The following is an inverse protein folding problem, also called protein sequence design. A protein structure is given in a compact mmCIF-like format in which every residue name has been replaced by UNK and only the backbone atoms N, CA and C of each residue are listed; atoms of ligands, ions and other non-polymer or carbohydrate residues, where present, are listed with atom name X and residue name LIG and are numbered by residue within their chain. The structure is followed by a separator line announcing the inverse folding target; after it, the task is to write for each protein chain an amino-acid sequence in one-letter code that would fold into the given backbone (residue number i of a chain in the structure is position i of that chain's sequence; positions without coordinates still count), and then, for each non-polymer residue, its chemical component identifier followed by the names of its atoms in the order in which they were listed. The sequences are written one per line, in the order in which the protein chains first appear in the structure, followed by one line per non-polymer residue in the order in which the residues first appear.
data_IF_779797344720
#
_entry.id   IF_779797344720
#
_cell.length_a   1.000
_cell.length_b   1.000
_cell.length_c   1.000
_cell.angle_alpha   90.00
_cell.angle_beta   90.00
_cell.angle_gamma   90.00
#
_symmetry.space_group_name_H-M   'P 1'
#
loop_
_entity.id
_entity.type
_entity.pdbx_description
1 polymer ?
#
# COMPACT_ATOMS: atom_id res chain seq x y z
N UNK A 1 4.63 15.84 -1.08
CA UNK A 1 5.65 15.90 0.25
C UNK A 1 6.79 15.46 0.80
N UNK A 2 7.45 16.23 1.73
CA UNK A 2 9.02 16.31 1.59
C UNK A 2 9.44 14.99 1.70
N UNK A 3 10.84 15.06 1.66
CA UNK A 3 12.04 13.69 2.67
C UNK A 3 11.34 13.61 3.91
N UNK A 4 11.69 14.58 4.44
CA UNK A 4 11.60 14.50 5.93
C UNK A 4 10.20 14.34 6.60
N UNK A 5 9.08 14.96 6.01
CA UNK A 5 7.86 14.57 6.38
C UNK A 5 7.82 13.30 7.24
N UNK A 6 7.10 12.83 8.31
CA UNK A 6 6.22 11.99 8.47
C UNK A 6 4.95 11.58 7.85
N UNK A 7 5.28 10.03 7.05
CA UNK A 7 4.03 9.80 6.53
C UNK A 7 3.61 8.30 7.02
N UNK A 8 2.52 8.10 6.97
CA UNK A 8 1.72 6.79 6.94
C UNK A 8 0.67 6.66 6.16
N UNK A 9 0.17 5.48 6.64
CA UNK A 9 -0.28 5.00 5.00
C UNK A 9 -1.80 4.74 5.94
N UNK A 10 -2.71 5.03 5.43
CA UNK A 10 -4.41 4.55 5.97
C UNK A 10 -4.38 3.91 4.88
N UNK A 11 -5.48 2.37 4.80
CA UNK A 11 -6.18 1.57 4.21
C UNK A 11 -7.89 1.43 4.25
N UNK A 12 -8.65 2.40 4.15
CA UNK A 12 -9.44 2.39 4.61
C UNK A 12 -10.16 1.69 3.22
N UNK A 13 -11.34 0.72 4.11
CA UNK A 13 -11.82 -0.64 2.75
C UNK A 13 -13.62 -0.07 3.75
N UNK A 14 -14.42 -0.12 2.23
CA UNK A 14 -16.24 0.48 2.27
C UNK A 14 -16.94 -0.51 2.09
N UNK A 15 -18.32 -0.54 2.37
CA UNK A 15 -19.19 -1.41 2.03
C UNK A 15 -19.81 -1.08 0.71
N UNK A 16 -19.39 -0.83 -0.55
CA UNK A 16 -19.73 -0.17 -1.38
C UNK A 16 -18.75 -0.84 -2.84
N UNK A 17 -19.22 -1.33 -3.72
CA UNK A 17 -18.85 -1.81 -4.62
C UNK A 17 -19.55 -1.48 -6.02
N UNK A 18 -20.63 -0.99 -6.09
CA UNK A 18 -21.62 -1.20 -7.54
C UNK A 18 -21.81 0.34 -7.63
N UNK A 19 -22.82 0.89 -6.94
CA UNK A 19 -22.81 2.37 -6.97
C UNK A 19 -21.85 3.20 -7.42
N UNK A 20 -21.30 4.02 -8.30
CA UNK A 20 -20.40 4.81 -9.10
C UNK A 20 -20.76 5.68 -8.27
N UNK A 21 -21.89 6.90 -8.16
CA UNK A 21 -22.49 7.87 -7.22
C UNK A 21 -21.97 8.03 -5.45
N UNK A 22 -21.92 6.85 -4.81
CA UNK A 22 -21.54 6.23 -3.75
C UNK A 22 -19.82 6.53 -3.88
N UNK A 23 -19.26 5.72 -4.34
CA UNK A 23 -17.32 5.56 -4.61
C UNK A 23 -17.27 6.51 -4.96
N UNK A 24 -17.39 7.58 -5.90
CA UNK A 24 -16.80 8.62 -6.00
C UNK A 24 -16.99 9.98 -5.00
N UNK A 25 -18.35 9.57 -4.34
CA UNK A 25 -18.42 10.96 -3.08
C UNK A 25 -17.56 10.33 -1.80
N UNK A 26 -17.13 9.09 -1.76
CA UNK A 26 -16.42 9.03 -0.74
C UNK A 26 -14.71 8.82 -1.01
N UNK A 27 -14.80 8.57 -2.75
CA UNK A 27 -13.22 8.97 -3.13
C UNK A 27 -12.68 10.06 -2.77
N UNK A 28 -13.99 11.54 -3.33
CA UNK A 28 -13.79 12.80 -3.02
C UNK A 28 -13.18 13.36 -1.82
N UNK A 29 -13.91 12.66 -0.94
CA UNK A 29 -14.07 12.86 0.67
C UNK A 29 -12.65 12.77 1.22
N UNK A 30 -12.26 11.47 0.54
CA UNK A 30 -10.83 10.78 0.99
C UNK A 30 -9.80 11.98 0.48
N UNK A 31 -9.87 12.44 -0.91
CA UNK A 31 -9.21 13.28 -1.59
C UNK A 31 -9.30 14.88 -1.27
N UNK A 32 -9.80 15.43 -0.26
CA UNK A 32 -10.82 16.75 0.00
C UNK A 32 -9.63 17.14 0.59
N UNK A 33 -8.67 16.35 1.51
CA UNK A 33 -7.81 16.71 2.78
C UNK A 33 -6.81 16.86 2.24
N UNK A 34 -6.02 18.56 2.80
CA UNK A 34 -4.63 19.15 2.05
C UNK A 34 -3.57 17.98 2.71
N UNK A 35 -2.95 17.59 2.30
CA UNK A 35 -1.85 16.66 2.99
C UNK A 35 -1.84 15.34 3.02
N UNK A 36 -3.06 15.03 2.71
CA UNK A 36 -3.79 13.46 2.48
C UNK A 36 -3.79 13.43 0.86
N UNK A 37 -3.19 12.38 0.43
CA UNK A 37 -3.79 11.83 -0.72
C UNK A 37 -4.27 10.52 -1.49
N UNK A 38 -5.41 10.55 -1.62
CA UNK A 38 -6.18 9.16 -1.89
C UNK A 38 -4.60 8.42 -3.52
N UNK A 39 -4.61 7.31 -2.96
CA UNK A 39 -3.53 7.05 -4.20
C UNK A 39 -3.81 5.71 -5.31
N UNK A 40 -4.51 5.03 -4.57
CA UNK A 40 -5.78 3.73 -4.92
C UNK A 40 -6.90 3.82 -4.50
N UNK A 41 -7.63 3.46 -5.39
CA UNK A 41 -8.61 2.91 -5.14
C UNK A 41 -9.31 1.65 -6.34
N UNK A 42 -10.12 0.62 -5.47
CA UNK A 42 -10.64 -0.57 -6.18
C UNK A 42 -11.73 -0.66 -5.78
N UNK A 43 -12.98 -0.74 -6.49
CA UNK A 43 -14.49 -0.96 -6.68
C UNK A 43 -14.52 -2.64 -7.12
N UNK A 44 -15.02 -3.16 -6.20
CA UNK A 44 -15.04 -4.77 -6.62
C UNK A 44 -16.50 -5.52 -6.21
N UNK A 45 -17.11 -5.46 -7.47
CA UNK A 45 -18.83 -5.32 -7.62
C UNK A 45 -19.06 -6.49 -7.07
N UNK A 46 -18.91 -7.74 -7.37
CA UNK A 46 -19.08 -9.03 -6.88
C UNK A 46 -19.15 -9.17 -5.18
N UNK A 47 -17.49 -8.74 -4.27
CA UNK A 47 -17.63 -8.29 -3.44
C UNK A 47 -18.04 -7.25 -2.80
N UNK A 48 -18.80 -6.37 -3.13
CA UNK A 48 -19.84 -5.01 -3.33
C UNK A 48 -18.90 -3.95 -2.03
N UNK A 49 -17.19 -4.26 -2.36
CA UNK A 49 -16.58 -3.59 -1.51
C UNK A 49 -15.28 -2.47 -2.32
N UNK A 50 -14.48 -1.24 -1.63
CA UNK A 50 -14.08 -0.80 -2.15
C UNK A 50 -13.23 -0.24 -1.39
N UNK A 51 -12.03 -0.54 -1.65
CA UNK A 51 -10.27 -0.81 -0.88
C UNK A 51 -9.90 0.35 -1.27
N UNK A 52 -9.74 1.31 -0.50
CA UNK A 52 -8.59 2.38 -1.10
C UNK A 52 -7.49 2.59 -0.20
N UNK A 53 -6.19 3.28 -0.50
CA UNK A 53 -5.00 3.66 0.37
C UNK A 53 -4.86 5.37 -0.02
N UNK A 54 -5.01 5.89 1.01
CA UNK A 54 -4.32 7.47 1.53
C UNK A 54 -3.24 7.64 2.12
N UNK A 55 -2.55 8.30 1.77
CA UNK A 55 -1.09 8.10 1.65
C UNK A 55 -1.14 10.11 2.26
N UNK A 56 0.03 10.34 3.38
CA UNK A 56 0.11 11.47 3.66
C UNK A 56 0.47 11.83 5.80
N UNK A 57 0.91 13.06 6.21
CA UNK A 57 0.90 13.02 7.41
C UNK A 57 0.02 12.75 8.35
N UNK A 58 0.51 12.02 9.78
CA UNK A 58 -0.63 11.70 10.71
C UNK A 58 -1.63 12.47 10.72
N UNK A 59 -1.75 13.54 10.77
CA UNK A 59 -2.98 14.37 11.11
C UNK A 59 -3.90 14.71 9.93
N UNK A 60 -3.40 14.45 8.16
CA UNK A 60 -4.15 14.95 7.32
C UNK A 60 -4.41 13.59 7.05
N UNK A 61 -4.09 12.41 7.24
CA UNK A 61 -4.82 10.95 6.99
C UNK A 61 -5.38 10.85 7.96
N UNK A 62 -5.47 11.17 8.92
CA UNK A 62 -7.20 10.66 10.06
C UNK A 62 -7.56 11.72 9.84
N UNK A 63 -8.12 13.32 9.20
CA UNK A 63 -8.63 13.81 8.83
C UNK A 63 -9.51 13.15 7.23
N UNK A 64 -8.47 12.89 6.60
CA UNK A 64 -9.17 12.05 5.18
C UNK A 64 -9.61 11.03 6.03
N UNK A 65 -9.54 10.00 6.57
CA UNK A 65 -10.15 8.73 6.90
C UNK A 65 -11.29 9.05 7.32
N UNK A 66 -11.37 10.06 8.29
CA UNK A 66 -12.36 10.16 9.52
C UNK A 66 -13.23 10.91 7.77
N UNK A 67 -13.17 11.86 7.24
CA UNK A 67 -14.21 12.24 5.85
C UNK A 67 -14.68 11.23 4.79
N UNK A 68 -13.67 10.45 4.87
CA UNK A 68 -13.97 9.26 3.68
C UNK A 68 -15.47 8.67 4.71
N UNK A 69 -14.97 8.67 6.15
CA UNK A 69 -15.58 7.31 7.09
C UNK A 69 -17.43 7.86 7.23
N UNK A 70 -17.39 9.45 7.14
CA UNK A 70 -18.29 10.21 7.66
C UNK A 70 -19.62 10.24 6.23
N UNK A 71 -18.28 10.20 5.04
CA UNK A 71 -19.65 10.01 3.46
C UNK A 71 -19.73 8.62 3.56
N UNK A 72 -19.01 7.88 3.55
CA UNK A 72 -19.91 6.12 3.75
C UNK A 72 -20.84 5.90 4.65
N UNK A 73 -20.97 6.50 5.76
CA UNK A 73 -22.12 6.44 6.80
C UNK A 73 -23.26 7.49 6.34
N UNK A 74 -23.26 7.69 5.83
CA UNK A 74 -24.64 9.07 5.16
C UNK A 74 -24.72 8.44 4.29
N UNK A 75 -24.02 7.37 3.12
CA UNK A 75 -24.69 7.50 1.98
C UNK A 75 -24.96 5.64 1.95
N UNK A 76 -24.27 4.70 2.77
CA UNK A 76 -24.18 3.20 2.87
C UNK A 76 -25.50 2.87 3.77
N UNK A 77 -26.53 2.41 3.71
CA UNK A 77 -27.26 1.43 4.48
C UNK A 77 -26.89 0.07 4.70
N UNK A 78 -26.12 -0.71 5.39
CA UNK A 78 -26.18 -1.83 6.19
C UNK A 78 -26.55 -2.93 5.78
N UNK A 79 -28.36 -2.42 6.27
CA UNK A 79 -29.46 -3.01 6.14
C UNK A 79 -29.67 -3.57 4.81
N UNK A 80 -29.32 -3.02 4.07
CA UNK A 80 -29.70 -3.42 2.71
C UNK A 80 -28.40 -4.21 1.51
N UNK A 81 -27.12 -3.69 2.47
CA UNK A 81 -25.43 -4.22 1.84
C UNK A 81 -25.66 -5.81 1.87
N UNK A 82 -25.74 -6.22 0.67
CA UNK A 82 -25.03 -7.80 0.54
C UNK A 82 -23.58 -7.91 -0.83
N UNK A 83 -22.73 -8.91 0.03
CA UNK A 83 -21.80 -8.63 -1.04
C UNK A 83 -21.38 -10.44 -0.60
N UNK A 84 -20.62 -10.11 -1.38
CA UNK A 84 -19.70 -11.99 -1.20
C UNK A 84 -18.22 -11.57 -0.39
N UNK A 85 -18.23 -10.40 0.05
CA UNK A 85 -16.89 -10.22 1.10
C UNK A 85 -17.31 -9.80 2.96
N UNK A 86 -16.86 -10.48 3.66
CA UNK A 86 -17.64 -10.12 5.40
C UNK A 86 -17.41 -8.85 5.60
N UNK A 87 -18.31 -8.46 5.96
CA UNK A 87 -18.40 -6.97 6.39
C UNK A 87 -19.47 -6.68 7.24
N UNK A 88 -18.90 -5.72 8.53
CA UNK A 88 -19.77 -5.14 9.39
C UNK A 88 -20.16 -3.80 9.77
N UNK A 89 -19.55 -3.07 8.64
CA UNK A 89 -19.79 -1.52 8.83
C UNK A 89 -20.17 -0.38 6.82
N UNK A 90 -20.65 -0.03 6.85
CA UNK A 90 -20.59 1.19 5.87
C UNK A 90 -19.10 1.81 5.52
N UNK A 91 -18.47 1.97 6.56
CA UNK A 91 -16.63 1.95 6.84
C UNK A 91 -16.42 0.68 7.33
N UNK A 92 -15.82 -0.19 6.88
CA UNK A 92 -15.39 -1.31 7.64
C UNK A 92 -14.33 -1.60 8.38
N UNK A 93 -13.10 -1.61 7.76
CA UNK A 93 -11.95 -1.36 8.80
C UNK A 93 -11.46 -0.11 7.91
N UNK A 94 -10.53 0.80 8.86
CA UNK A 94 -9.48 1.70 9.01
C UNK A 94 -8.15 1.13 9.43
N UNK A 95 -7.30 1.04 8.68
CA UNK A 95 -5.97 0.51 9.46
C UNK A 95 -4.56 1.50 9.10
N UNK A 96 -3.87 2.05 10.61
CA UNK A 96 -3.03 2.38 9.87
C UNK A 96 -1.54 1.85 10.01
N UNK A 97 -0.59 2.04 9.09
CA UNK A 97 0.26 1.36 8.33
C UNK A 97 1.93 2.05 8.38
N UNK A 98 2.94 2.05 9.02
CA UNK A 98 3.74 3.18 9.38
C UNK A 98 4.43 2.97 7.78
N UNK A 99 5.21 4.35 7.08
CA UNK A 99 5.55 4.25 6.20
C UNK A 99 6.98 4.80 5.73
N UNK A 100 6.79 6.33 6.64
CA UNK A 100 8.29 6.45 6.55
C UNK A 100 8.02 7.93 7.92
N UNK A 101 9.33 7.31 9.08
CA UNK A 101 9.77 8.27 10.19
C UNK A 101 8.47 7.87 11.51
N UNK A 102 7.80 7.03 10.88
CA UNK A 102 6.44 6.23 12.02
C UNK A 102 7.09 5.30 12.34
N UNK A 103 6.89 4.56 13.48
CA UNK A 103 7.68 3.32 14.35
C UNK A 103 5.87 2.83 14.30
N UNK A 104 5.63 1.59 14.57
CA UNK A 104 4.59 0.59 14.52
C UNK A 104 3.57 1.25 16.06
N UNK A 105 4.17 1.54 17.34
CA UNK A 105 3.75 2.44 18.22
C UNK A 105 2.95 3.20 18.52
N UNK A 106 4.22 4.62 16.91
CA UNK A 106 3.34 5.37 16.61
C UNK A 106 1.65 5.70 16.33
N UNK A 107 1.78 3.93 15.09
CA UNK A 107 0.76 4.50 14.31
C UNK A 107 -0.44 3.52 15.42
N UNK A 108 -0.04 3.12 16.41
CA UNK A 108 -1.02 2.48 17.47
C UNK A 108 -1.73 3.32 18.13
N UNK A 109 -0.54 4.72 18.36
CA UNK A 109 -1.18 5.66 19.29
C UNK A 109 -2.28 5.89 18.41
N UNK A 110 -1.78 6.53 16.89
CA UNK A 110 -2.76 6.94 15.71
C UNK A 110 -3.78 6.27 15.52
N UNK A 111 -3.88 4.75 15.40
CA UNK A 111 -5.10 4.24 15.46
C UNK A 111 -6.16 3.85 16.53
N UNK A 112 -5.49 4.43 17.77
CA UNK A 112 -6.63 4.60 19.60
C UNK A 112 -6.97 5.52 19.41
N UNK A 113 -6.15 6.89 19.33
CA UNK A 113 -7.34 8.04 19.23
C UNK A 113 -7.82 8.63 18.32
N UNK A 114 -7.53 7.91 16.67
CA UNK A 114 -8.49 8.24 15.83
C UNK A 114 -9.99 7.45 15.94
N UNK A 115 -9.65 6.04 16.84
CA UNK A 115 -10.95 5.35 16.99
C UNK A 115 -11.92 5.80 17.88
N UNK A 116 -11.52 6.99 19.12
CA UNK A 116 -12.36 7.36 20.12
C UNK A 116 -13.18 8.66 19.01
N UNK A 117 -12.20 9.37 18.49
CA UNK A 117 -12.52 10.78 17.50
C UNK A 117 -13.51 10.27 16.63
N UNK A 118 -13.51 8.96 15.69
CA UNK A 118 -14.46 8.42 14.83
C UNK A 118 -16.03 8.20 15.21
N UNK A 119 -15.42 7.30 16.57
CA UNK A 119 -16.79 7.04 17.63
C UNK A 119 -17.58 8.25 18.06
N UNK A 120 -16.47 9.37 18.78
CA UNK A 120 -17.83 10.40 19.13
C UNK A 120 -18.12 11.27 17.98
N UNK A 121 -17.38 11.39 16.64
CA UNK A 121 -17.87 12.67 16.01
C UNK A 121 -19.22 11.74 14.76
N UNK A 122 -18.95 10.56 14.70
CA UNK A 122 -20.28 9.93 13.74
C UNK A 122 -20.90 8.78 14.55
N UNK A 123 -21.34 9.16 16.28
CA UNK A 123 -22.03 8.10 16.92
C UNK A 123 -21.78 6.91 16.19
N UNK A 124 -20.69 5.97 16.14
CA UNK A 124 -20.64 4.83 15.69
C UNK A 124 -19.93 3.77 17.25
N UNK A 125 -20.25 2.01 16.76
CA UNK A 125 -19.24 1.50 17.19
C UNK A 125 -18.12 1.32 16.55
N UNK A 126 -17.00 1.34 17.46
CA UNK A 126 -15.23 1.07 17.11
C UNK A 126 -15.07 0.54 18.07
N UNK A 127 -14.41 -0.53 16.71
CA UNK A 127 -13.55 -1.91 17.79
C UNK A 127 -12.12 -1.69 17.23
N UNK A 128 -11.01 -1.72 18.20
CA UNK A 128 -9.28 -1.93 17.69
C UNK A 128 -9.43 -3.26 17.47
N UNK A 129 -8.79 -3.18 16.23
CA UNK A 129 -8.03 -4.65 16.11
C UNK A 129 -6.46 -4.67 16.14
N UNK A 130 -5.80 -6.00 15.45
CA UNK A 130 -3.91 -6.23 15.35
C UNK A 130 -3.46 -5.57 16.65
N UNK A 131 -2.29 -4.73 16.77
CA UNK A 131 -1.48 -4.31 17.31
C UNK A 131 -2.42 -3.09 17.93
N UNK A 132 -3.69 -2.43 17.91
CA UNK A 132 -4.11 -1.25 18.35
C UNK A 132 -4.95 -2.16 19.63
N UNK A 133 -5.50 -3.61 18.95
CA UNK A 133 -6.21 -3.86 20.39
C UNK A 133 -6.01 -3.81 21.51
N UNK A 134 -7.13 -3.66 22.09
CA UNK A 134 -7.63 -3.97 24.14
C UNK A 134 -7.25 -5.06 24.37
N UNK A 135 -7.58 -6.19 23.69
CA UNK A 135 -7.67 -7.36 24.39
C UNK A 135 -7.84 -8.37 23.23
N UNK A 136 -6.73 -9.62 23.56
CA UNK A 136 -6.33 -10.46 22.71
C UNK A 136 -7.20 -10.92 21.74
N UNK A 137 -8.37 -11.33 21.63
CA UNK A 137 -9.33 -11.71 21.04
C UNK A 137 -9.59 -11.06 19.89
N UNK A 138 -8.94 -9.58 19.39
CA UNK A 138 -8.95 -8.60 18.60
C UNK A 138 -7.71 -8.60 18.19
N UNK A 139 -6.83 -9.29 18.12
CA UNK A 139 -5.67 -9.54 17.20
C UNK A 139 -5.94 -9.81 15.97
N UNK A 140 -7.21 -10.80 15.44
CA UNK A 140 -7.66 -10.86 14.05
C UNK A 140 -8.89 -10.12 13.93
N UNK A 141 -8.55 -9.74 12.83
CA UNK A 141 -9.83 -8.59 12.21
C UNK A 141 -10.97 -9.79 11.35
N UNK A 142 -10.42 -11.00 11.46
CA UNK A 142 -11.72 -11.92 11.07
C UNK A 142 -12.75 -12.87 12.30
N UNK A 143 -12.04 -12.19 13.31
CA UNK A 143 -12.24 -12.84 15.06
C UNK A 143 -13.61 -11.39 15.07
N UNK A 144 -12.92 -10.15 14.78
CA UNK A 144 -14.00 -8.76 15.02
C UNK A 144 -15.23 -9.20 14.24
N UNK A 145 -14.68 -9.39 12.69
CA UNK A 145 -16.05 -9.46 11.74
C UNK A 145 -16.79 -10.92 11.66
N UNK A 146 -16.23 -11.96 13.29
CA UNK A 146 -17.13 -12.96 12.87
C UNK A 146 -18.54 -12.83 13.08
N UNK A 147 -18.98 -13.78 12.67
CA UNK A 147 -20.97 -13.40 12.38
C UNK A 147 -21.56 -12.03 11.30
N UNK A 148 -20.57 -11.30 10.95
CA UNK A 148 -20.55 -10.21 9.75
C UNK A 148 -21.47 -8.77 10.99
N UNK A 149 -22.28 -8.21 10.29
CA UNK A 149 -23.40 -7.17 10.53
C UNK A 149 -24.42 -7.81 11.50
N UNK A 150 -25.17 -8.86 11.06
CA UNK A 150 -25.98 -9.59 11.69
C UNK A 150 -25.53 -10.16 13.03
N UNK A 151 -24.69 -10.82 13.00
CA UNK A 151 -23.95 -12.07 14.11
C UNK A 151 -23.54 -10.74 15.32
N UNK A 152 -22.75 -9.89 14.44
CA UNK A 152 -21.85 -8.88 15.51
C UNK A 152 -23.38 -7.89 16.12
N UNK A 153 -24.71 -7.57 15.52
CA UNK A 153 -25.66 -7.22 16.36
C UNK A 153 -26.31 -7.72 17.65
N UNK A 154 -26.48 -8.76 16.91
CA UNK A 154 -27.00 -10.03 17.98
C UNK A 154 -26.02 -9.95 19.44
N UNK A 155 -24.95 -10.24 19.12
CA UNK A 155 -24.01 -10.07 20.45
C UNK A 155 -23.86 -9.14 21.09
N UNK A 156 -24.20 -7.59 20.25
CA UNK A 156 -23.79 -6.26 21.13
C UNK A 156 -24.82 -6.33 21.53
N UNK A 157 -26.44 -6.72 21.31
CA UNK A 157 -27.46 -6.28 22.04
C UNK A 157 -27.73 -7.62 22.90
N UNK A 158 -27.39 -8.61 23.24
CA UNK A 158 -26.52 -9.60 24.47
C UNK A 158 -26.14 -9.10 25.40
N UNK A 159 -24.75 -7.74 25.43
CA UNK A 159 -24.15 -7.31 26.25
C UNK A 159 -22.57 -7.94 25.82
N UNK A 160 -22.80 -9.22 25.24
CA UNK A 160 -21.31 -9.74 24.75
C UNK A 160 -20.71 -8.81 23.18
N UNK A 161 -18.99 -9.05 23.13
CA UNK A 161 -18.38 -7.92 22.22
C UNK A 161 -18.72 -6.83 21.83
N UNK A 162 -19.08 -6.27 23.09
CA UNK A 162 -18.80 -5.10 23.18
C UNK A 162 -17.65 -3.85 22.41
N UNK A 163 -17.95 -2.80 22.07
CA UNK A 163 -16.78 -1.84 20.86
C UNK A 163 -15.89 -1.28 22.31
N UNK A 164 -14.88 -0.91 21.36
CA UNK A 164 -13.77 -0.13 22.45
C UNK A 164 -14.22 1.22 22.92
N UNK A 165 -15.23 1.80 21.91
CA UNK A 165 -15.47 3.23 22.05
C UNK A 165 -16.88 3.41 21.12
N UNK A 166 -17.40 4.47 21.40
CA UNK A 166 -19.12 4.30 20.93
C UNK A 166 -20.18 3.56 21.52
N UNK A 167 -21.38 3.97 21.06
CA UNK A 167 -22.32 3.14 20.98
C UNK A 167 -22.87 1.85 21.34
N UNK A 168 -23.20 1.09 22.57
CA UNK A 168 -23.19 -0.05 22.60
C UNK A 168 -24.30 -0.41 21.73
N UNK A 169 -24.41 -0.17 20.41
CA UNK A 169 -25.76 -0.61 19.96
C UNK A 169 -25.22 -0.43 18.20
N UNK A 170 -25.16 -1.45 17.16
CA UNK A 170 -25.33 -1.50 16.18
C UNK A 170 -26.58 -0.71 15.00
N UNK A 171 -26.22 0.29 14.50
CA UNK A 171 -26.99 1.19 13.99
C UNK A 171 -27.09 0.40 12.50
N UNK A 172 -27.93 1.17 11.60
CA UNK A 172 -27.94 1.55 10.27
C UNK A 172 -26.62 1.28 9.65
N UNK A 173 -25.62 2.07 9.95
CA UNK A 173 -23.99 2.48 9.60
C UNK A 173 -23.29 1.11 9.73
N UNK A 174 -24.06 0.04 10.78
CA UNK A 174 -22.63 -1.10 11.39
C UNK A 174 -21.56 -0.60 12.61
N UNK A 175 -20.66 -0.80 12.29
CA UNK A 175 -19.43 -0.61 13.06
C UNK A 175 -18.23 -0.67 12.39
N UNK A 176 -17.19 -0.16 13.18
CA UNK A 176 -15.61 0.08 12.01
C UNK A 176 -14.89 -0.73 12.88
N UNK A 177 -13.82 -1.26 12.34
CA UNK A 177 -12.77 -2.06 13.22
C UNK A 177 -11.52 -0.80 12.52
N UNK A 178 -10.89 0.03 13.69
CA UNK A 178 -9.55 0.43 13.69
C UNK A 178 -8.71 -0.04 14.10
N UNK A 179 -7.55 -0.32 13.57
CA UNK A 179 -5.74 -0.54 14.15
C UNK A 179 -4.91 -0.32 12.84
N UNK A 180 -3.65 -0.99 13.90
CA UNK A 180 -2.48 -0.65 13.35
C UNK A 180 -1.92 -1.60 13.08
N UNK A 181 -0.94 -2.25 11.86
CA UNK A 181 -0.48 -3.56 11.07
C UNK A 181 0.70 -3.09 10.33
N UNK A 182 1.18 -4.45 10.18
CA UNK A 182 2.26 -4.24 9.11
C UNK A 182 1.61 -3.98 7.25
N UNK A 183 2.26 -3.63 6.77
CA UNK A 183 1.77 -3.92 4.75
C UNK A 183 1.54 -5.17 4.91
N UNK A 184 0.18 -5.16 3.97
CA UNK A 184 0.06 -6.45 3.82
C UNK A 184 -0.39 -6.64 2.54
N UNK A 185 0.08 -7.49 1.14
CA UNK A 185 0.13 -8.08 0.54
C UNK A 185 -0.54 -9.12 0.10
N UNK A 186 -1.52 -8.23 -1.08
CA UNK A 186 -2.71 -9.30 -1.59
C UNK A 186 -2.15 -10.13 -2.86
N UNK A 187 -1.74 -11.17 -2.33
CA UNK A 187 -1.16 -11.66 -3.91
C UNK A 187 -1.74 -12.89 -4.66
N UNK A 188 -2.22 -13.01 -5.49
CA UNK A 188 -3.12 -14.23 -6.14
C UNK A 188 -1.81 -14.79 -7.00
N UNK A 189 -2.15 -16.15 -7.14
CA UNK A 189 -1.34 -17.36 -8.04
C UNK A 189 -2.82 -18.00 -8.67
N UNK A 190 -2.86 -17.39 -9.79
CA UNK A 190 -3.24 -18.11 -11.14
C UNK A 190 -2.90 -19.58 -11.12
N UNK A 191 -3.56 -20.83 -11.27
CA UNK A 191 -3.19 -22.13 -11.76
C UNK A 191 -4.13 -22.63 -12.55
N UNK A 192 -3.46 -23.51 -13.34
CA UNK A 192 -4.16 -25.01 -14.14
C UNK A 192 -4.91 -25.61 -13.12
N UNK A 193 -5.92 -26.63 -13.47
CA UNK A 193 -6.57 -27.39 -13.15
C UNK A 193 -7.97 -27.09 -12.08
N UNK A 194 -7.85 -27.52 -11.21
CA UNK A 194 -9.57 -27.78 -10.82
C UNK A 194 -9.59 -26.55 -9.27
N UNK A 195 -10.87 -26.61 -8.66
CA UNK A 195 -11.04 -25.68 -7.55
C UNK A 195 -10.35 -26.00 -6.65
N UNK A 196 -11.01 -27.47 -6.39
CA UNK A 196 -11.18 -28.35 -5.36
C UNK A 196 -9.57 -28.22 -4.33
N UNK A 197 -8.93 -28.96 -5.93
CA UNK A 197 -6.86 -28.26 -5.65
C UNK A 197 -6.55 -27.56 -5.21
N UNK A 198 -7.14 -26.24 -5.73
CA UNK A 198 -6.38 -24.55 -5.47
C UNK A 198 -7.00 -24.72 -4.06
N UNK A 199 -8.42 -25.12 -3.36
CA UNK A 199 -8.50 -25.55 -2.09
C UNK A 199 -7.80 -25.93 -0.90
N UNK A 200 -7.30 -27.59 -1.52
CA UNK A 200 -6.24 -28.10 -0.77
C UNK A 200 -5.04 -27.21 -0.96
N UNK A 201 -4.39 -26.47 -1.92
CA UNK A 201 -2.90 -25.64 -1.92
C UNK A 201 -3.10 -24.97 -0.74
N UNK A 202 -4.47 -24.02 -0.80
CA UNK A 202 -4.55 -22.87 0.33
C UNK A 202 -4.44 -23.14 1.59
N UNK A 203 -5.00 -24.46 1.97
CA UNK A 203 -4.85 -25.12 3.03
C UNK A 203 -3.15 -25.59 3.64
N UNK A 204 -3.07 -25.91 2.48
CA UNK A 204 -1.49 -26.51 3.38
C UNK A 204 -0.10 -25.37 3.52
N UNK A 205 -0.91 -24.48 3.03
CA UNK A 205 0.15 -23.10 2.78
C UNK A 205 -0.07 -22.23 3.29
N UNK A 206 -1.22 -22.02 4.39
CA UNK A 206 -2.14 -20.83 5.44
C UNK A 206 -1.76 -21.32 7.18
N UNK A 207 -1.44 -20.23 7.75
CA UNK A 207 -0.12 -20.46 9.05
C UNK A 207 -1.43 -21.13 9.59
N UNK A 208 -2.85 -20.94 9.45
CA UNK A 208 -4.13 -21.52 10.40
C UNK A 208 -4.19 -23.12 9.84
N UNK A 209 -3.66 -23.18 9.32
CA UNK A 209 -3.39 -25.07 9.13
C UNK A 209 -2.01 -25.74 9.04
N UNK A 210 -1.12 -24.83 10.26
CA UNK A 210 0.34 -25.16 10.00
C UNK A 210 1.18 -25.08 8.98
N UNK A 211 0.71 -24.22 7.71
CA UNK A 211 1.50 -23.78 6.63
C UNK A 211 2.83 -22.61 6.91
N UNK A 212 2.78 -21.73 6.33
CA UNK A 212 4.04 -20.59 6.57
C UNK A 212 3.51 -19.60 7.29
N UNK A 213 3.93 -19.37 8.25
CA UNK A 213 3.73 -18.29 8.87
C UNK A 213 3.77 -17.14 8.30
N UNK A 214 2.58 -16.20 8.88
CA UNK A 214 2.25 -14.34 8.41
C UNK A 214 1.45 -14.47 7.22
N UNK A 215 0.80 -16.25 6.47
CA UNK A 215 0.31 -16.28 5.37
C UNK A 215 -0.98 -16.54 5.58
N UNK A 216 -2.19 -15.96 5.11
CA UNK A 216 -3.43 -16.28 5.02
C UNK A 216 -4.06 -16.49 3.21
N UNK A 217 -4.82 -17.70 3.36
CA UNK A 217 -4.79 -18.28 1.68
C UNK A 217 -6.57 -18.72 1.56
N UNK A 218 -6.92 -18.89 0.51
CA UNK A 218 -8.40 -19.61 0.15
C UNK A 218 -8.14 -20.10 -1.42
N UNK A 219 -8.61 -20.59 -2.02
CA UNK A 219 -8.79 -21.12 -3.23
C UNK A 219 -9.69 -21.40 -3.71
N UNK A 220 -10.27 -20.71 -4.31
CA UNK A 220 -11.37 -20.39 -5.25
C UNK A 220 -11.31 -20.72 -7.22
N UNK A 221 -12.53 -20.99 -7.66
CA UNK A 221 -12.35 -20.40 -9.13
C UNK A 221 -12.31 -19.29 -9.56
N UNK A 222 -11.59 -18.84 -10.98
CA UNK A 222 -11.84 -17.36 -11.82
C UNK A 222 -12.93 -17.76 -13.29
N UNK A 223 -14.20 -18.04 -13.45
CA UNK A 223 -14.80 -18.33 -14.33
C UNK A 223 -14.15 -17.92 -15.82
N UNK A 224 -14.25 -16.60 -15.43
CA UNK A 224 -13.77 -15.14 -16.15
C UNK A 224 -12.39 -15.39 -16.99
N UNK A 225 -11.41 -16.31 -16.82
CA UNK A 225 -10.12 -16.72 -16.82
C UNK A 225 -9.96 -18.05 -17.28
N UNK A 226 -10.95 -19.18 -16.99
CA UNK A 226 -11.03 -19.84 -17.31
C UNK A 226 -9.93 -20.98 -16.13
N UNK A 227 -9.76 -20.77 -14.79
CA UNK A 227 -8.56 -21.05 -14.07
C UNK A 227 -8.89 -21.17 -12.91
N UNK A 228 -8.42 -21.63 -12.00
CA UNK A 228 -8.34 -21.73 -10.42
C UNK A 228 -7.39 -20.39 -10.16
N UNK A 229 -7.29 -19.69 -8.75
CA UNK A 229 -6.70 -19.27 -7.63
C UNK A 229 -6.38 -19.58 -6.78
N UNK A 230 -5.14 -19.46 -6.33
CA UNK A 230 -5.01 -19.13 -4.62
C UNK A 230 -4.58 -17.91 -4.62
N UNK A 231 -5.67 -17.05 -3.64
CA UNK A 231 -5.88 -15.90 -3.58
C UNK A 231 -5.09 -15.70 -2.23
N UNK A 232 -4.02 -15.12 -1.59
CA UNK A 232 -3.26 -15.16 -0.34
C UNK A 232 -3.19 -13.58 -0.07
N UNK A 233 -3.29 -13.48 1.40
CA UNK A 233 -2.82 -12.60 2.30
C UNK A 233 -1.14 -12.92 3.03
N UNK A 234 0.04 -11.99 2.86
CA UNK A 234 1.28 -12.45 3.39
C UNK A 234 0.74 -10.94 4.04
N UNK A 235 0.83 -11.28 5.63
CA UNK A 235 0.52 -10.10 6.46
C UNK A 235 1.68 -9.52 7.04
N UNK A 236 3.14 -10.28 6.83
CA UNK A 236 4.39 -9.91 7.53
C UNK A 236 5.22 -10.50 6.36
N UNK A 237 5.68 -9.67 5.76
CA UNK A 237 6.62 -10.05 4.21
C UNK A 237 7.91 -10.02 4.88
N UNK A 238 8.28 -9.54 6.02
CA UNK A 238 9.59 -10.22 6.59
C UNK A 238 9.88 -11.37 7.31
N UNK A 239 8.73 -11.87 7.57
CA UNK A 239 8.23 -13.12 8.08
C UNK A 239 8.04 -14.48 7.04
N UNK A 240 7.65 -14.06 5.67
CA UNK A 240 7.32 -15.13 4.82
C UNK A 240 7.42 -13.79 3.68
N UNK A 241 8.43 -14.04 3.07
CA UNK A 241 8.43 -13.16 1.33
C UNK A 241 8.28 -13.85 0.70
N UNK A 242 7.38 -12.94 -0.71
CA UNK A 242 6.79 -13.47 -1.79
C UNK A 242 7.03 -14.75 -2.39
N UNK A 243 8.35 -14.82 -3.11
CA UNK A 243 8.86 -15.84 -3.13
C UNK A 243 8.83 -17.32 -2.85
N UNK A 244 9.02 -16.88 -0.99
CA UNK A 244 8.59 -18.23 -0.53
C UNK A 244 6.71 -18.32 -0.47
N UNK A 245 6.22 -17.45 -0.79
CA UNK A 245 4.58 -17.77 -0.69
C UNK A 245 4.78 -18.41 -2.14
N UNK A 246 4.80 -18.31 -3.06
CA UNK A 246 4.93 -18.62 -4.53
C UNK A 246 5.59 -19.95 -4.75
N UNK A 247 6.82 -20.16 -4.23
CA UNK A 247 7.58 -21.57 -4.11
C UNK A 247 6.52 -22.96 -3.46
N UNK A 248 6.44 -21.76 -2.22
CA UNK A 248 5.21 -22.93 -1.56
C UNK A 248 3.79 -23.89 -2.23
N UNK A 249 3.24 -22.22 -3.37
CA UNK A 249 1.98 -22.78 -3.46
C UNK A 249 2.30 -23.54 -4.82
N UNK A 250 3.60 -23.30 -5.99
CA UNK A 250 3.93 -23.99 -6.92
C UNK A 250 4.40 -25.38 -6.46
N UNK A 251 4.95 -25.59 -5.42
CA UNK A 251 5.62 -27.12 -4.65
C UNK A 251 4.16 -28.09 -4.90
N UNK A 252 3.40 -27.51 -4.19
CA UNK A 252 2.05 -28.02 -3.42
C UNK A 252 1.36 -28.13 -5.02
N UNK A 253 1.17 -27.55 -6.03
CA UNK A 253 1.04 -27.66 -6.94
C UNK A 253 0.99 -28.61 -7.87
N UNK A 254 2.32 -28.45 -8.35
CA UNK A 254 3.05 -29.54 -8.91
C UNK A 254 2.52 -31.23 -8.44
N UNK A 255 2.46 -30.93 -6.77
CA UNK A 255 2.22 -32.47 -6.51
C UNK A 255 0.81 -33.04 -6.57
N UNK A 256 0.05 -31.99 -7.66
CA UNK A 256 -1.66 -32.12 -7.34
C UNK A 256 -1.84 -32.17 -9.30
N UNK A 257 -0.78 -31.75 -9.86
CA UNK A 257 -0.33 -31.51 -11.72
C UNK A 257 -0.76 -30.50 -11.77
N UNK A 258 -0.91 -29.51 -11.00
CA UNK A 258 -1.35 -28.27 -11.46
C UNK A 258 0.12 -27.52 -11.51
N UNK A 259 0.08 -26.41 -12.49
CA UNK A 259 0.90 -25.18 -12.95
C UNK A 259 0.32 -23.83 -12.35
N UNK A 260 1.24 -22.73 -11.78
CA UNK A 260 1.10 -21.52 -11.52
C UNK A 260 1.37 -21.04 -12.64
N UNK A 261 0.32 -20.44 -13.38
CA UNK A 261 0.57 -19.64 -14.45
C UNK A 261 1.12 -18.48 -14.88
N UNK A 262 0.41 -17.48 -13.72
CA UNK A 262 0.99 -16.15 -13.55
C UNK A 262 0.41 -15.60 -11.80
N UNK A 263 0.89 -14.98 -11.86
CA UNK A 263 0.47 -13.89 -10.28
C UNK A 263 0.26 -12.59 -10.65
N UNK A 264 -0.69 -11.56 -9.71
CA UNK A 264 -0.85 -10.68 -9.53
C UNK A 264 -1.13 -10.03 -8.15
N UNK A 265 -0.46 -8.79 -8.21
CA UNK A 265 -0.38 -8.19 -6.79
C UNK A 265 -1.39 -7.42 -6.82
N UNK A 266 -2.47 -7.81 -5.59
CA UNK A 266 -3.88 -6.64 -5.93
C UNK A 266 -3.37 -5.57 -4.92
N UNK A 267 -3.73 -4.46 -5.34
CA UNK A 267 -3.51 -3.24 -4.69
C UNK A 267 -1.87 -3.03 -4.62
N UNK A 268 -1.11 -2.13 -3.59
CA UNK A 268 -0.20 -1.77 -3.57
C UNK A 268 1.00 -2.47 -2.49
N UNK A 269 1.98 -2.66 -2.95
CA UNK A 269 3.56 -3.22 -2.47
C UNK A 269 4.63 -2.71 -1.84
N UNK A 270 4.98 -2.55 -0.74
CA UNK A 270 6.27 -2.05 0.34
C UNK A 270 7.56 -2.69 -0.89
N UNK A 271 7.66 -1.24 -1.39
CA UNK A 271 9.51 -1.65 -1.98
C UNK A 271 10.50 -2.55 -1.31
N UNK A 272 10.53 -2.85 -0.37
CA UNK A 272 11.15 -3.60 0.84
C UNK A 272 10.97 -5.07 0.43
N UNK A 273 9.56 -5.27 -0.34
CA UNK A 273 8.69 -6.79 -0.39
C UNK A 273 8.87 -7.31 -1.55
N UNK A 274 9.37 -6.20 -2.80
CA UNK A 274 9.72 -6.52 -3.99
C UNK A 274 10.81 -6.14 -4.42
N UNK A 275 11.67 -7.02 -5.22
CA UNK A 275 12.49 -6.32 -6.65
C UNK A 275 12.51 -6.51 -7.88
N UNK A 276 13.13 -5.61 -8.78
CA UNK A 276 12.62 -5.76 -10.32
C UNK A 276 12.98 -7.39 -10.86
N UNK A 277 13.93 -8.38 -10.39
CA UNK A 277 13.77 -9.84 -10.60
C UNK A 277 13.05 -10.74 -10.22
N UNK A 278 12.17 -10.59 -9.08
CA UNK A 278 11.11 -10.59 -8.21
C UNK A 278 9.95 -10.55 -9.70
N UNK A 279 9.76 -9.65 -10.15
CA UNK A 279 8.61 -9.59 -11.47
C UNK A 279 8.90 -10.60 -12.29
N UNK A 280 9.92 -10.82 -12.41
CA UNK A 280 10.04 -12.13 -13.55
C UNK A 280 9.68 -13.75 -12.89
N UNK A 281 10.13 -13.61 -11.87
CA UNK A 281 10.43 -14.79 -11.27
C UNK A 281 8.81 -15.19 -10.60
N UNK A 282 8.26 -14.16 -9.70
CA UNK A 282 6.87 -14.36 -9.50
C UNK A 282 5.78 -14.29 -10.39
N UNK A 283 5.97 -14.41 -11.55
CA UNK A 283 5.46 -14.21 -12.92
C UNK A 283 4.01 -13.22 -12.78
N UNK A 284 4.75 -12.00 -12.43
CA UNK A 284 3.71 -10.82 -12.42
C UNK A 284 3.40 -10.22 -13.58
N UNK A 285 1.97 -10.56 -14.30
CA UNK A 285 1.43 -10.22 -14.90
C UNK A 285 0.64 -9.01 -14.64
N UNK A 286 1.16 -7.70 -15.47
CA UNK A 286 0.43 -6.14 -15.27
C UNK A 286 0.92 -5.73 -14.30
N UNK A 287 1.87 -5.82 -13.58
CA UNK A 287 2.11 -5.44 -12.28
C UNK A 287 3.12 -3.90 -12.83
N UNK A 288 2.46 -2.92 -12.21
CA UNK A 288 3.23 -1.56 -12.58
C UNK A 288 3.75 -1.10 -11.54
N UNK A 289 5.46 -1.41 -11.61
CA UNK A 289 6.13 -0.78 -10.68
C UNK A 289 5.79 0.48 -10.24
N UNK A 290 5.67 1.24 -11.02
CA UNK A 290 5.78 2.66 -10.66
C UNK A 290 4.32 3.15 -10.04
N UNK A 291 3.15 2.52 -10.14
CA UNK A 291 2.10 2.40 -9.74
C UNK A 291 1.49 1.80 -8.50
N UNK A 292 1.78 0.89 -8.65
CA UNK A 292 2.01 -0.50 -7.15
C UNK A 292 2.74 -0.45 -6.01
N UNK A 293 4.25 0.08 -6.59
CA UNK A 293 4.99 0.17 -5.21
C UNK A 293 4.84 1.69 -4.07
N UNK A 294 4.57 1.25 -3.16
CA UNK A 294 4.32 2.32 -2.16
C UNK A 294 5.10 3.49 -2.24
N UNK A 295 6.14 3.27 -1.96
CA UNK A 295 7.37 4.25 -1.71
C UNK A 295 7.75 5.39 -2.96
N UNK A 296 7.27 4.80 -4.38
CA UNK A 296 7.63 5.49 -5.28
C UNK A 296 6.19 6.36 -5.68
N UNK A 297 4.93 6.02 -5.02
CA UNK A 297 3.97 6.80 -4.93
C UNK A 297 4.27 8.20 -4.23
N UNK A 298 4.97 8.29 -3.10
CA UNK A 298 5.89 9.14 -2.52
C UNK A 298 6.33 9.76 -2.34
N UNK A 299 7.43 9.41 -3.30
CA UNK A 299 8.75 10.58 -3.81
C UNK A 299 7.97 11.20 -4.63
N UNK A 300 8.56 12.91 -4.34
CA UNK A 300 7.97 13.32 -5.05
C UNK A 300 8.70 13.70 -6.47
N UNK A 301 7.58 13.73 -7.68
CA UNK A 301 8.23 13.56 -9.08
C UNK A 301 9.64 13.61 -9.80
N UNK A 302 10.07 11.81 -9.08
CA UNK A 302 11.59 11.69 -9.33
C UNK A 302 12.42 12.45 -10.64
N UNK A 303 12.97 13.20 -10.23
CA UNK A 303 13.67 14.01 -11.86
C UNK A 303 14.13 12.87 -12.52
N UNK A 304 14.48 11.71 -11.82
CA UNK A 304 14.56 10.56 -13.11
C UNK A 304 13.67 10.20 -13.83
N UNK A 305 12.48 10.53 -13.58
CA UNK A 305 11.35 10.11 -14.59
C UNK A 305 10.46 11.16 -15.26
N UNK A 306 10.86 12.25 -15.00
CA UNK A 306 10.44 13.25 -16.17
C UNK A 306 10.56 13.24 -17.06
N UNK A 307 9.69 14.01 -17.64
CA UNK A 307 9.78 14.34 -19.60
C UNK A 307 10.91 15.53 -19.49
N UNK A 308 11.99 15.37 -20.22
CA UNK A 308 12.95 16.63 -20.15
C UNK A 308 12.21 17.35 -20.23
N UNK A 309 11.19 17.93 -21.07
CA UNK A 309 10.24 18.98 -21.48
C UNK A 309 9.65 19.67 -20.08
N UNK A 310 8.78 18.40 -19.14
CA UNK A 310 8.09 18.73 -17.89
C UNK A 310 9.07 19.52 -16.99
N UNK A 311 10.39 18.58 -16.96
CA UNK A 311 11.63 19.23 -16.43
C UNK A 311 11.97 20.60 -16.54
N UNK A 312 12.28 20.79 -17.45
CA UNK A 312 12.62 22.33 -18.22
C UNK A 312 11.00 23.57 -17.67
N UNK A 313 10.13 23.08 -17.93
CA UNK A 313 9.04 23.78 -17.48
C UNK A 313 8.93 24.44 -16.10
N UNK A 314 9.09 23.09 -15.68
CA UNK A 314 9.26 23.29 -14.19
C UNK A 314 10.18 24.44 -13.62
N UNK A 315 11.56 24.05 -13.99
CA UNK A 315 12.63 24.25 -13.67
C UNK A 315 12.77 25.99 -13.79
N UNK A 316 12.35 26.38 -14.93
CA UNK A 316 12.04 27.64 -15.53
C UNK A 316 10.67 28.48 -14.92
N UNK A 317 9.96 27.88 -14.43
CA UNK A 317 8.83 28.03 -13.65
C UNK A 317 8.72 29.24 -12.01
N UNK A 318 8.01 29.75 -11.23
CA UNK A 318 8.28 30.47 -10.04
C UNK A 318 8.89 29.26 -9.14
N UNK A 319 8.49 27.88 -9.43
CA UNK A 319 8.44 26.85 -8.24
C UNK A 319 10.13 26.74 -7.69
N UNK A 320 10.36 26.97 -6.53
CA UNK A 320 11.36 26.83 -5.80
C UNK A 320 12.32 25.37 -5.97
N UNK A 321 12.01 24.51 -6.47
CA UNK A 321 12.42 23.50 -7.13
C UNK A 321 11.36 22.70 -8.00
N UNK A 322 12.56 22.14 -9.04
CA UNK A 322 13.94 21.64 -8.94
C UNK A 322 15.11 22.63 -9.16
N UNK A 323 16.39 22.84 -8.39
CA UNK A 323 16.95 23.89 -8.72
C UNK A 323 18.37 23.56 -9.55
N UNK A 324 19.36 24.46 -9.41
CA UNK A 324 20.64 24.36 -9.53
C UNK A 324 21.34 23.11 -9.40
N UNK A 325 21.59 22.44 -8.12
CA UNK A 325 21.94 21.62 -7.36
C UNK A 325 21.50 20.44 -8.10
N UNK A 326 19.89 20.23 -7.98
CA UNK A 326 19.15 19.12 -9.36
C UNK A 326 19.84 19.45 -10.81
N UNK A 327 19.63 20.48 -11.17
CA UNK A 327 20.26 20.22 -12.46
C UNK A 327 21.85 19.98 -12.27
N UNK A 328 22.66 20.27 -11.35
CA UNK A 328 24.01 19.62 -11.14
C UNK A 328 24.35 18.07 -11.12
N UNK A 329 23.22 17.82 -10.69
CA UNK A 329 22.85 16.04 -10.57
C UNK A 329 22.53 15.40 -11.92
N UNK A 330 21.96 16.11 -13.04
CA UNK A 330 21.34 16.01 -13.95
C UNK A 330 22.70 15.71 -14.75
N UNK A 331 23.10 17.53 -14.77
CA UNK A 331 24.61 17.06 -15.77
C UNK A 331 25.43 15.91 -15.45
N UNK A 332 25.45 15.53 -13.91
CA UNK A 332 26.84 14.08 -13.74
C UNK A 332 25.98 13.11 -14.58
N UNK A 333 25.01 12.49 -14.02
CA UNK A 333 24.01 11.73 -14.75
C UNK A 333 24.44 11.96 -16.35
N UNK A 334 24.48 13.06 -16.71
CA UNK A 334 24.42 13.16 -18.80
C UNK A 334 25.97 12.72 -19.19
N UNK A 335 26.85 12.93 -17.78
CA UNK A 335 28.22 13.19 -18.19
C UNK A 335 28.26 11.59 -18.21
N UNK A 336 27.78 10.82 -17.49
CA UNK A 336 28.22 9.44 -17.24
C UNK A 336 27.39 8.37 -17.96
N UNK A 337 26.78 8.81 -18.81
CA UNK A 337 25.79 8.31 -19.47
C UNK A 337 26.50 8.31 -21.39
N UNK A 338 27.25 9.23 -21.24
CA UNK A 338 28.01 9.84 -22.18
C UNK A 338 29.34 8.68 -22.49
N UNK A 339 30.05 8.49 -21.11
CA UNK A 339 30.96 7.70 -20.80
C UNK A 339 30.50 6.42 -21.32
N UNK A 340 29.26 5.61 -20.80
CA UNK A 340 29.11 4.40 -20.91
C UNK A 340 28.12 4.08 -22.30
N UNK A 341 28.14 5.33 -23.45
CA UNK A 341 28.06 4.94 -24.29
C UNK A 341 29.11 4.75 -25.10
N UNK A 342 30.10 5.36 -25.06
CA UNK A 342 31.52 5.24 -25.50
C UNK A 342 32.19 3.75 -24.90
N UNK A 343 31.82 3.65 -24.15
CA UNK A 343 32.24 2.54 -23.69
C UNK A 343 31.89 1.11 -24.13
N UNK A 344 30.30 1.16 -24.12
CA UNK A 344 29.81 0.38 -24.90
C UNK A 344 29.80 0.83 -26.83
N UNK A 345 30.62 1.44 -27.48
CA UNK A 345 30.62 1.74 -28.57
C UNK A 345 32.13 0.82 -28.64
N UNK A 346 32.91 0.93 -28.26
CA UNK A 346 34.02 -0.30 -27.68
C UNK A 346 34.18 -1.70 -27.74
N UNK A 347 33.63 -2.06 -26.48
CA UNK A 347 33.33 -3.39 -25.98
C UNK A 347 32.95 -4.27 -27.62
N UNK A 348 33.20 -4.99 -27.58
CA UNK A 348 33.12 -6.25 -28.54
C UNK A 348 33.29 -5.56 -30.39
N UNK A 349 33.98 -4.55 -30.17
CA UNK A 349 34.78 -4.16 -31.61
C UNK A 349 36.01 -4.57 -31.83
N UNK A 350 36.23 -4.83 -33.35
CA UNK A 350 37.05 -5.53 -33.78
C UNK A 350 38.63 -5.08 -33.58
N UNK A 351 39.55 -4.59 -33.16
CA UNK A 351 40.66 -4.29 -33.12
C UNK A 351 40.99 -3.12 -31.51
N UNK A 352 39.48 -4.07 -30.49
CA UNK A 352 39.99 -3.40 -29.26
C UNK A 352 39.65 -4.53 -28.17
N UNK A 353 39.95 -5.89 -28.66
CA UNK A 353 39.79 -6.51 -27.63
C UNK A 353 40.71 -6.38 -26.39
N UNK A 354 42.16 -5.91 -26.17
CA UNK A 354 42.90 -6.08 -25.51
C UNK A 354 42.85 -4.98 -24.23
N UNK A 355 41.41 -4.19 -24.47
CA UNK A 355 40.97 -2.95 -23.59
C UNK A 355 39.98 -3.59 -22.88
N UNK A 356 39.36 -4.54 -22.93
CA UNK A 356 37.74 -4.93 -22.82
C UNK A 356 37.77 -5.30 -21.96
N UNK A 357 38.44 -5.98 -20.84
CA UNK A 357 39.10 -6.04 -19.40
C UNK A 357 39.03 -4.57 -18.32
N UNK A 358 39.48 -3.60 -18.99
CA UNK A 358 38.90 -2.27 -18.58
C UNK A 358 38.69 -1.47 -18.86
N UNK A 359 37.52 -1.75 -19.76
CA UNK A 359 36.35 -0.96 -20.60
C UNK A 359 35.24 -1.58 -19.64
N UNK A 360 35.46 -2.91 -19.47
CA UNK A 360 34.15 -3.44 -18.46
C UNK A 360 33.72 -2.88 -17.50
N UNK A 361 35.81 -2.51 -16.32
CA UNK A 361 35.28 -1.68 -15.11
C UNK A 361 34.96 -0.67 -15.40
N UNK A 362 35.26 0.16 -16.09
CA UNK A 362 34.88 2.21 -16.47
C UNK A 362 33.27 1.58 -16.60
N UNK A 363 32.52 1.03 -17.40
CA UNK A 363 31.18 0.93 -17.32
C UNK A 363 30.23 0.48 -16.38
N UNK A 364 30.96 -0.24 -15.22
CA UNK A 364 30.26 -0.97 -14.34
C UNK A 364 30.15 0.98 -13.38
N UNK A 365 31.20 1.54 -13.03
CA UNK A 365 31.81 2.46 -12.54
C UNK A 365 31.15 3.95 -13.26
N UNK A 366 30.77 3.78 -14.57
CA UNK A 366 29.50 4.88 -15.34
C UNK A 366 28.14 4.60 -15.13
N UNK A 367 27.59 3.38 -14.57
CA UNK A 367 26.47 2.95 -14.17
C UNK A 367 25.87 3.40 -13.14
N UNK A 368 27.15 2.98 -12.32
CA UNK A 368 27.05 3.75 -10.54
C UNK A 368 26.68 4.93 -10.51
N UNK A 369 27.73 5.67 -10.93
CA UNK A 369 27.87 6.72 -11.09
C UNK A 369 26.53 8.23 -11.79
N UNK A 370 26.29 7.44 -13.02
CA UNK A 370 24.93 7.90 -13.09
C UNK A 370 23.36 7.77 -11.99
N UNK A 371 23.76 6.52 -11.71
CA UNK A 371 22.56 6.46 -10.92
C UNK A 371 22.62 7.41 -9.62
N UNK A 372 24.08 7.24 -9.00
CA UNK A 372 23.91 8.65 -7.67
C UNK A 372 23.70 9.42 -7.98
N UNK A 373 24.17 10.27 -9.37
CA UNK A 373 24.14 11.44 -9.71
C UNK A 373 22.72 11.94 -9.88
N UNK A 374 21.85 10.70 -10.58
CA UNK A 374 20.41 11.27 -10.52
C UNK A 374 19.73 10.74 -8.94
N UNK A 375 20.51 10.35 -8.53
CA UNK A 375 19.97 10.20 -6.82
C UNK A 375 19.96 12.05 -6.33
N UNK A 376 21.39 12.14 -6.30
CA UNK A 376 22.03 13.48 -5.87
C UNK A 376 21.19 14.81 -6.43
N UNK A 377 20.43 14.24 -7.84
CA UNK A 377 19.76 15.52 -8.15
C UNK A 377 18.20 15.24 -7.51
N UNK A 378 17.66 14.09 -6.78
CA UNK A 378 16.67 14.19 -6.23
C UNK A 378 16.62 14.71 -4.64
N UNK A 379 17.96 13.94 -4.22
CA UNK A 379 17.69 14.68 -3.07
C UNK A 379 18.19 16.42 -2.89
N UNK A 380 18.63 17.07 -3.68
CA UNK A 380 19.02 18.36 -3.92
C UNK A 380 17.57 18.88 -3.60
N UNK A 381 16.82 18.67 -4.48
CA UNK A 381 15.38 19.14 -4.43
C UNK A 381 14.63 19.21 -3.13
N UNK A 382 14.64 17.54 -2.64
CA UNK A 382 14.30 17.28 -1.90
C UNK A 382 14.78 17.90 0.07
N UNK A 383 15.64 18.35 -0.33
CA UNK A 383 16.64 19.47 0.80
C UNK A 383 16.47 20.67 1.02
N UNK A 384 16.15 20.86 -0.27
CA UNK A 384 15.65 22.69 -0.21
C UNK A 384 14.45 22.23 -0.03
N UNK A 385 13.43 21.78 -0.18
CA UNK A 385 12.16 21.41 0.65
C UNK A 385 11.96 21.83 1.64
N UNK A 386 12.91 20.99 2.53
CA UNK A 386 13.19 20.98 3.92
C UNK A 386 13.38 22.19 4.40
N UNK A 387 14.21 22.78 4.01
CA UNK A 387 14.66 23.93 4.43
C UNK A 387 14.21 24.73 4.07
N UNK A 388 12.86 24.60 3.28
CA UNK A 388 12.08 25.72 3.12
C UNK A 388 10.73 25.94 4.13
N UNK A 389 10.59 24.39 4.32
CA UNK A 389 8.95 24.25 5.19
C UNK A 389 9.81 24.89 6.81
N UNK A 390 10.73 24.34 7.06
CA UNK A 390 11.63 24.84 8.31
C UNK A 390 11.71 26.66 8.32
N UNK A 391 11.80 27.34 7.55
CA UNK A 391 12.02 28.78 7.21
C UNK A 391 10.21 29.16 7.34
N UNK A 392 9.29 28.28 7.46
CA UNK A 392 7.90 28.61 7.24
C UNK A 392 7.22 27.87 8.15
N UNK A 393 8.00 27.42 9.49
CA UNK A 393 7.60 26.87 10.71
C UNK A 393 7.04 28.26 11.71
N UNK A 394 6.11 28.23 12.89
CA UNK A 394 6.00 29.46 13.55
C UNK A 394 7.18 30.09 14.56
N UNK A 395 7.36 30.84 14.24
CA UNK A 395 8.50 31.74 15.56
C UNK A 395 7.87 32.16 16.45
N UNK A 396 6.76 32.35 16.81
CA UNK A 396 5.93 33.03 18.32
C UNK A 396 6.71 32.92 19.40
N UNK A 397 6.76 31.48 19.49
CA UNK A 397 7.19 30.75 20.70
C UNK A 397 8.90 31.09 21.16
N UNK A 398 9.82 30.72 22.19
CA UNK A 398 10.80 30.16 21.95
C UNK A 398 11.27 29.30 22.12
N UNK A 399 9.89 28.38 22.31
CA UNK A 399 10.87 26.56 21.94
C UNK A 399 9.95 26.49 20.49
N UNK A 400 9.55 27.50 19.72
CA UNK A 400 9.31 27.18 18.49
C UNK A 400 10.55 27.48 17.60
N UNK A 401 11.36 28.60 17.99
CA UNK A 401 12.54 29.52 17.81
C UNK A 401 13.42 27.98 17.68
N UNK A 402 13.60 27.50 18.59
CA UNK A 402 14.61 26.70 19.37
C UNK A 402 14.78 25.61 18.28
#
# INVERSE_FOLDING_TARGET
MGAEELLVVCVPNFSEGRRAEVIDAICDALASVPGARLVYRQADAEHNRLDTTVIGSPEAVRASALAGAAKAVELIDMEQHHGGHPRMGAADVIPFVPLRGLSMDDCVELARSFAKELAETLDLPVYLYDRAALVPERASLAEVRKGELEGLREAVARGERLPDFGPHRIGRAGATAVGARKALIAFNLYLSGSEANAKEIAKAIRESSGGLPAVRAIGFAVPERDRVTVSMNVVDFEVTDLRAAFDAVRAEGARRGMEVLDGEIVGLVPQAAISDEDIAYLRLEGFDAEHQILERLVSGESIRRQEVQAFLDVLASDSPTPGGGAVAGLAGAAGAALIEMVVRLTLGREGYEDVGERMGAVLAEAETARTEFLDLADRDAIAFDGVMAAFKMPKGTDAEKA
#
